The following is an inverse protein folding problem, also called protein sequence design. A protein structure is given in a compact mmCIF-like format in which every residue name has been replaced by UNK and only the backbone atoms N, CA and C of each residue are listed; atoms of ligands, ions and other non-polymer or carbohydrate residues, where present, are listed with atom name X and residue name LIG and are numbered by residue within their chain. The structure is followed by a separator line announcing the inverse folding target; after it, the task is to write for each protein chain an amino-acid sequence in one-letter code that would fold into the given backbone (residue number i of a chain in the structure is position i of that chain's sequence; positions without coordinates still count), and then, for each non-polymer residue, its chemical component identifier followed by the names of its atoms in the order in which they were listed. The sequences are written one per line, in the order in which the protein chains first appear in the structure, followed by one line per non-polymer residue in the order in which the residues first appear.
data_IF_551463454443
#
_entry.id   IF_551463454443
#
_cell.length_a   1.000
_cell.length_b   1.000
_cell.length_c   1.000
_cell.angle_alpha   90.00
_cell.angle_beta   90.00
_cell.angle_gamma   90.00
#
_symmetry.space_group_name_H-M   'P 1'
#
loop_
_entity.id
_entity.type
_entity.pdbx_description
1 polymer ?
#
# COMPACT_ATOMS: atom_id res chain seq x y z
N UNK A 1 17.55 4.71 -10.37
CA UNK A 1 16.69 4.27 -10.97
C UNK A 1 16.33 5.51 -11.43
N UNK A 2 16.49 6.41 -12.82
CA UNK A 2 16.28 7.85 -12.99
C UNK A 2 15.04 7.34 -13.73
N UNK A 3 14.02 8.41 -13.25
CA UNK A 3 13.10 9.30 -13.37
C UNK A 3 13.37 10.89 -14.46
N UNK A 4 12.30 10.75 -15.60
CA UNK A 4 12.82 11.98 -16.23
C UNK A 4 10.86 12.33 -16.23
N UNK A 5 10.93 13.89 -16.33
CA UNK A 5 9.88 14.07 -16.67
C UNK A 5 9.30 14.60 -18.09
N UNK A 6 8.71 14.17 -18.79
CA UNK A 6 8.95 15.19 -19.96
C UNK A 6 6.97 15.38 -20.29
N UNK A 7 6.73 16.48 -21.34
CA UNK A 7 5.84 16.62 -21.44
C UNK A 7 4.93 15.74 -22.75
N UNK A 8 3.90 14.91 -22.62
CA UNK A 8 3.73 14.74 -23.65
C UNK A 8 1.82 14.96 -24.16
N UNK A 9 1.30 15.68 -25.02
CA UNK A 9 0.32 15.81 -25.18
C UNK A 9 0.11 17.04 -24.28
N UNK A 10 0.81 18.08 -23.91
CA UNK A 10 0.57 18.87 -22.96
C UNK A 10 0.42 18.38 -21.61
N UNK A 11 0.48 17.12 -20.78
CA UNK A 11 0.65 16.46 -19.81
C UNK A 11 1.92 16.44 -19.26
N UNK A 12 2.10 16.46 -18.11
CA UNK A 12 3.53 16.00 -17.56
C UNK A 12 3.40 14.35 -17.27
N UNK A 13 4.18 13.41 -17.83
CA UNK A 13 4.81 12.06 -17.38
C UNK A 13 5.55 11.80 -17.06
N UNK A 14 5.62 10.60 -16.20
CA UNK A 14 6.67 10.28 -15.18
C UNK A 14 7.49 9.43 -16.65
N UNK A 15 8.79 9.28 -16.22
CA UNK A 15 9.32 7.98 -17.31
C UNK A 15 10.47 7.34 -16.58
N UNK A 16 10.02 5.94 -16.33
CA UNK A 16 10.94 5.39 -15.13
C UNK A 16 12.23 4.66 -16.61
N UNK A 17 13.48 4.55 -16.64
CA UNK A 17 14.02 4.31 -17.46
C UNK A 17 15.25 3.42 -17.07
N UNK A 18 14.64 2.19 -17.67
CA UNK A 18 15.37 0.83 -17.53
C UNK A 18 16.90 0.63 -17.81
N UNK A 19 18.18 0.13 -17.80
CA UNK A 19 19.28 0.23 -18.51
C UNK A 19 19.48 -1.21 -19.46
N UNK A 20 19.86 -1.79 -20.70
CA UNK A 20 19.95 -3.26 -20.31
C UNK A 20 20.04 -4.16 -20.18
N UNK A 21 20.50 -4.32 -19.01
CA UNK A 21 20.76 -5.27 -18.08
C UNK A 21 19.26 -5.32 -17.08
N UNK A 22 18.28 -4.48 -17.33
CA UNK A 22 16.78 -4.67 -16.34
C UNK A 22 16.18 -4.94 -17.36
N UNK A 23 16.55 -5.13 -18.43
CA UNK A 23 14.92 -5.96 -19.86
C UNK A 23 14.18 -6.67 -19.00
N UNK A 24 14.05 -7.76 -18.19
CA UNK A 24 13.78 -8.38 -17.40
C UNK A 24 13.13 -7.91 -16.54
N UNK A 25 13.19 -7.01 -15.74
CA UNK A 25 12.54 -6.31 -14.80
C UNK A 25 11.49 -5.12 -15.73
N UNK A 26 11.82 -4.50 -16.64
CA UNK A 26 10.95 -3.86 -17.67
C UNK A 26 9.51 -4.67 -18.39
N UNK A 27 10.25 -5.63 -18.51
CA UNK A 27 9.09 -6.65 -19.42
C UNK A 27 8.48 -6.71 -18.46
N UNK A 28 8.40 -7.80 -17.31
CA UNK A 28 7.43 -8.12 -16.30
C UNK A 28 6.61 -6.82 -15.80
N UNK A 29 7.22 -5.69 -15.76
CA UNK A 29 6.63 -4.61 -15.09
C UNK A 29 5.63 -4.16 -16.48
N UNK A 30 6.15 -4.16 -17.91
CA UNK A 30 5.47 -4.02 -19.08
C UNK A 30 3.96 -4.32 -18.96
N UNK A 31 4.20 -5.73 -18.69
CA UNK A 31 3.52 -7.24 -19.12
C UNK A 31 2.02 -7.01 -18.46
N UNK A 32 2.92 -6.80 -16.76
CA UNK A 32 1.42 -6.74 -15.97
C UNK A 32 0.74 -5.28 -16.38
N UNK A 33 1.26 -4.10 -16.57
CA UNK A 33 0.70 -2.90 -17.00
C UNK A 33 -0.47 -2.44 -18.20
N UNK A 34 -0.01 -3.45 -18.99
CA UNK A 34 -0.48 -3.59 -19.88
C UNK A 34 -1.73 -4.89 -20.19
N UNK A 35 -2.33 -5.68 -18.63
CA UNK A 35 -3.48 -6.06 -18.76
C UNK A 35 -4.63 -5.07 -18.57
N UNK A 36 -5.46 -5.56 -19.46
CA UNK A 36 -6.66 -4.61 -19.54
C UNK A 36 -7.33 -4.78 -17.43
N UNK A 37 -7.61 -5.85 -17.45
CA UNK A 37 -8.45 -5.49 -16.08
C UNK A 37 -7.46 -5.25 -14.77
N UNK A 38 -5.82 -4.67 -15.10
CA UNK A 38 -5.57 -4.07 -14.21
C UNK A 38 -5.52 -2.72 -13.58
N UNK A 39 -6.69 -1.89 -14.43
CA UNK A 39 -7.16 -0.71 -14.39
C UNK A 39 -7.82 -0.08 -13.22
N UNK A 40 -7.29 0.57 -11.78
CA UNK A 40 -8.16 0.83 -11.02
C UNK A 40 -7.48 2.33 -10.58
N UNK A 41 -8.68 2.69 -9.94
CA UNK A 41 -7.82 4.36 -9.33
C UNK A 41 -7.52 4.60 -8.56
N UNK A 42 -6.71 2.80 -7.97
CA UNK A 42 -5.78 3.21 -6.69
C UNK A 42 -4.31 2.42 -7.40
N UNK A 43 -4.61 1.95 -8.86
CA UNK A 43 -3.12 1.57 -9.25
C UNK A 43 -2.48 2.99 -9.90
N UNK A 44 -1.26 3.11 -10.34
CA UNK A 44 -0.45 3.88 -11.39
C UNK A 44 -1.08 3.61 -12.30
N UNK A 45 -1.40 4.61 -13.46
CA UNK A 45 -1.89 5.11 -14.70
C UNK A 45 -0.87 4.78 -15.79
N UNK A 46 -0.84 3.73 -16.41
CA UNK A 46 0.01 3.32 -17.75
C UNK A 46 -0.68 3.76 -18.75
N UNK A 47 0.71 4.65 -19.23
CA UNK A 47 0.87 5.35 -20.51
C UNK A 47 0.72 4.41 -21.83
N UNK A 48 2.17 4.26 -21.53
CA UNK A 48 3.20 3.59 -23.07
C UNK A 48 4.33 2.36 -22.55
N UNK A 49 4.86 1.80 -22.83
CA UNK A 49 6.32 0.96 -22.72
C UNK A 49 7.24 1.29 -24.22
N UNK A 50 8.13 1.65 -23.96
CA UNK A 50 8.77 1.67 -25.28
C UNK A 50 10.49 1.31 -25.48
N UNK A 51 10.83 1.01 -26.59
CA UNK A 51 12.66 0.47 -26.21
C UNK A 51 12.88 1.69 -26.94
N UNK A 52 13.82 1.99 -26.70
CA UNK A 52 14.57 3.78 -27.22
C UNK A 52 16.42 4.04 -27.48
N UNK A 53 17.13 4.34 -28.03
CA UNK A 53 18.47 4.44 -28.74
C UNK A 53 18.77 5.39 -27.80
N UNK A 54 19.75 5.04 -27.58
CA UNK A 54 20.34 6.32 -26.93
C UNK A 54 22.05 6.44 -27.40
N UNK A 55 22.40 7.09 -28.32
CA UNK A 55 24.04 6.73 -29.36
C UNK A 55 23.46 5.13 -29.58
N UNK A 56 24.77 4.29 -29.18
CA UNK A 56 24.67 3.04 -29.14
C UNK A 56 24.44 1.90 -28.22
N UNK A 57 23.84 2.54 -27.18
CA UNK A 57 23.16 2.01 -25.78
C UNK A 57 21.02 1.55 -25.98
N UNK A 58 20.99 0.60 -25.79
CA UNK A 58 19.90 0.87 -26.03
C UNK A 58 18.62 0.55 -24.24
N UNK A 59 17.94 1.39 -24.26
CA UNK A 59 17.37 1.59 -22.77
C UNK A 59 15.95 1.38 -22.85
N UNK A 60 15.27 0.62 -22.52
CA UNK A 60 13.54 1.00 -21.99
C UNK A 60 12.70 1.27 -20.92
N UNK A 61 11.79 2.11 -22.03
CA UNK A 61 11.02 3.30 -21.15
C UNK A 61 10.06 2.62 -20.35
N UNK A 62 9.60 3.00 -19.51
CA UNK A 62 8.03 2.57 -18.63
C UNK A 62 7.43 4.32 -18.61
N UNK A 63 6.46 4.72 -19.47
CA UNK A 63 5.70 6.14 -19.00
C UNK A 63 4.30 5.66 -18.63
N UNK A 64 4.15 6.70 -17.32
CA UNK A 64 3.21 6.72 -16.58
C UNK A 64 2.83 7.98 -16.05
N UNK A 65 1.77 8.14 -15.54
CA UNK A 65 0.91 9.62 -15.01
C UNK A 65 1.59 9.69 -14.01
N UNK A 66 1.81 11.02 -14.17
CA UNK A 66 2.89 11.86 -13.28
C UNK A 66 2.35 12.01 -11.94
N UNK A 67 2.84 12.15 -10.68
CA UNK A 67 2.18 12.23 -9.39
C UNK A 67 3.01 13.23 -8.94
N UNK A 68 2.46 14.94 -8.23
CA UNK A 68 3.59 15.81 -8.61
C UNK A 68 3.91 15.73 -6.38
N UNK A 69 3.23 15.19 -6.13
CA UNK A 69 3.38 14.83 -4.63
C UNK A 69 4.58 14.08 -4.10
N UNK A 70 4.80 13.28 -4.82
CA UNK A 70 6.08 12.21 -5.14
C UNK A 70 5.28 11.31 -4.28
N UNK A 71 6.23 10.41 -3.34
CA UNK A 71 6.16 8.73 -2.77
C UNK A 71 5.41 9.25 -1.15
N UNK A 72 4.44 7.93 -0.71
CA UNK A 72 4.18 8.11 0.45
C UNK A 72 4.85 8.62 1.61
N UNK A 73 6.12 7.92 1.53
CA UNK A 73 7.37 7.77 2.43
C UNK A 73 7.65 9.56 2.70
N UNK A 74 8.03 10.11 1.78
CA UNK A 74 7.88 11.91 1.59
C UNK A 74 7.53 12.36 2.17
N UNK A 75 6.04 12.06 1.45
CA UNK A 75 4.73 13.02 2.06
C UNK A 75 4.62 12.70 3.65
N UNK A 76 4.63 11.90 4.02
CA UNK A 76 4.39 11.83 5.16
C UNK A 76 5.03 12.13 6.30
N UNK A 77 7.02 12.26 5.77
CA UNK A 77 8.16 12.91 6.41
C UNK A 77 7.74 14.67 6.37
N UNK A 78 6.97 15.11 5.67
CA UNK A 78 6.49 16.17 5.58
C UNK A 78 5.09 16.91 6.08
N UNK A 79 4.09 15.87 6.36
CA UNK A 79 3.07 16.12 6.51
C UNK A 79 2.30 15.85 7.58
N UNK A 80 1.38 16.19 8.17
CA UNK A 80 0.73 15.63 9.45
C UNK A 80 -0.87 15.17 8.76
N UNK A 81 -1.56 14.53 9.34
CA UNK A 81 -2.48 14.32 8.79
C UNK A 81 -4.05 14.27 9.51
N UNK A 82 -5.27 14.89 9.25
CA UNK A 82 -5.90 14.86 9.97
C UNK A 82 -7.06 13.35 9.43
N UNK A 83 -7.78 13.07 10.47
CA UNK A 83 -8.03 11.42 10.33
C UNK A 83 -8.64 11.48 8.94
N UNK A 84 -9.47 12.43 8.36
CA UNK A 84 -10.23 12.24 7.03
C UNK A 84 -9.11 11.87 6.10
N UNK A 85 -8.03 12.76 6.30
CA UNK A 85 -6.94 12.27 5.16
C UNK A 85 -6.27 11.04 5.36
N UNK A 86 -6.14 10.39 6.63
CA UNK A 86 -5.61 9.17 7.28
C UNK A 86 -6.52 8.06 5.87
N UNK A 87 -7.34 8.38 6.16
CA UNK A 87 -9.20 7.73 6.65
C UNK A 87 -8.64 7.18 4.76
N UNK A 88 -8.74 8.37 3.66
CA UNK A 88 -8.70 8.55 2.08
C UNK A 88 -7.61 7.98 1.83
N UNK A 89 -6.54 8.22 1.92
CA UNK A 89 -4.99 7.87 2.08
C UNK A 89 -5.08 6.19 1.93
N UNK A 90 -5.19 5.51 3.29
CA UNK A 90 -5.61 4.09 3.92
C UNK A 90 -6.02 3.52 2.93
N UNK A 91 -7.51 4.02 2.75
CA UNK A 91 -8.72 2.95 2.12
C UNK A 91 -8.58 3.36 0.80
N UNK A 92 -7.74 3.90 -0.11
CA UNK A 92 -7.12 3.78 -1.51
C UNK A 92 -5.91 3.02 -1.50
N UNK A 93 -5.11 2.96 -0.85
CA UNK A 93 -4.08 1.98 -0.58
C UNK A 93 -4.79 0.41 -0.39
N UNK A 94 -5.38 0.33 0.24
CA UNK A 94 -6.52 -1.16 0.61
C UNK A 94 -7.27 -1.22 -0.53
N UNK A 95 -8.51 -0.58 -0.89
CA UNK A 95 -8.74 -0.66 -2.45
C UNK A 95 -8.02 -1.02 -3.47
N UNK A 96 -6.62 -0.84 -3.54
CA UNK A 96 -6.05 -1.34 -4.63
C UNK A 96 -5.08 -2.20 -4.57
N UNK A 97 -5.23 -2.88 -3.09
CA UNK A 97 -4.25 -4.21 -2.60
C UNK A 97 -5.48 -5.13 -3.23
N UNK A 98 -6.76 -4.85 -2.15
CA UNK A 98 -8.12 -5.86 -2.79
C UNK A 98 -8.44 -5.75 -4.52
N UNK A 99 -7.82 -4.52 -5.02
CA UNK A 99 -8.25 -4.89 -6.71
C UNK A 99 -7.23 -5.70 -7.04
N UNK A 100 -6.14 -5.86 -6.35
CA UNK A 100 -4.74 -6.70 -7.13
C UNK A 100 -5.03 -8.14 -6.87
N UNK A 101 -5.59 -8.70 -5.70
CA UNK A 101 -5.89 -9.80 -4.90
C UNK A 101 -6.83 -10.40 -5.56
N UNK A 102 -8.16 -9.84 -6.02
CA UNK A 102 -9.21 -10.35 -6.57
C UNK A 102 -9.48 -11.09 -7.52
N UNK A 103 -10.30 -11.90 -7.77
CA UNK A 103 -10.38 -12.68 -8.87
C UNK A 103 -11.07 -12.34 -10.04
N UNK A 104 -11.94 -11.12 -9.43
CA UNK A 104 -12.91 -10.32 -10.61
C UNK A 104 -12.64 -9.02 -10.53
N UNK A 105 -12.71 -8.17 -11.62
CA UNK A 105 -13.12 -6.58 -12.09
C UNK A 105 -13.99 -6.41 -10.74
N UNK A 106 -14.40 -4.98 -10.78
CA UNK A 106 -15.00 -3.49 -10.10
C UNK A 106 -16.55 -4.68 -11.46
N UNK A 107 -16.45 -4.38 -12.38
CA UNK A 107 -17.25 -5.13 -13.44
C UNK A 107 -18.03 -6.49 -13.46
N UNK A 108 -17.29 -7.37 -12.92
CA UNK A 108 -17.56 -8.78 -12.63
C UNK A 108 -16.94 -9.01 -13.34
N UNK A 109 -15.97 -8.95 -13.94
CA UNK A 109 -15.39 -9.50 -14.98
C UNK A 109 -14.04 -10.49 -14.54
N UNK A 110 -13.67 -11.61 -14.96
CA UNK A 110 -12.94 -12.75 -14.25
C UNK A 110 -11.98 -11.88 -14.49
N UNK A 111 -10.57 -12.30 -13.69
CA UNK A 111 -9.39 -11.76 -14.14
C UNK A 111 -8.21 -12.75 -13.37
N UNK A 112 -6.90 -12.98 -13.45
CA UNK A 112 -6.30 -13.21 -12.58
C UNK A 112 -5.73 -12.73 -11.67
N UNK A 113 -5.35 -12.77 -10.32
CA UNK A 113 -5.30 -11.90 -9.34
C UNK A 113 -3.46 -11.77 -9.30
N UNK A 114 -2.81 -10.51 -8.31
CA UNK A 114 -1.44 -10.16 -8.93
C UNK A 114 -1.10 -10.34 -7.31
N UNK A 115 0.10 -10.83 -7.08
CA UNK A 115 0.69 -10.34 -6.14
C UNK A 115 1.76 -9.35 -5.87
N UNK A 116 2.08 -8.11 -5.69
CA UNK A 116 3.16 -7.04 -5.51
C UNK A 116 4.33 -7.12 -5.37
N UNK A 117 4.21 -8.26 -4.09
CA UNK A 117 5.78 -8.60 -3.58
C UNK A 117 6.44 -7.63 -3.31
N UNK A 118 5.88 -6.10 -3.57
CA UNK A 118 7.11 -4.93 -2.78
C UNK A 118 6.11 -3.32 -2.31
N UNK A 119 5.20 -4.37 -1.69
CA UNK A 119 4.51 -2.83 -0.75
C UNK A 119 4.93 -2.00 0.21
N UNK A 120 5.63 -0.66 0.09
CA UNK A 120 5.91 -0.16 1.04
C UNK A 120 5.78 1.35 0.47
N UNK A 121 5.83 2.48 1.45
CA UNK A 121 5.53 3.94 1.39
C UNK A 121 6.20 4.15 0.00
N UNK A 122 7.20 3.96 -0.18
CA UNK A 122 8.38 4.39 -1.53
C UNK A 122 7.19 3.94 -3.05
N UNK A 123 6.63 2.97 -2.96
CA UNK A 123 5.83 2.49 -3.81
C UNK A 123 4.39 3.10 -3.98
N UNK A 124 4.04 3.57 -3.20
CA UNK A 124 2.63 4.34 -3.24
C UNK A 124 2.98 5.93 -3.12
N UNK A 125 2.27 6.49 -4.73
CA UNK A 125 2.51 7.74 -4.58
C UNK A 125 0.90 8.21 -4.53
N UNK A 126 1.15 9.71 -4.29
CA UNK A 126 0.19 10.21 -3.87
C UNK A 126 -0.22 11.30 -5.01
N UNK A 127 -1.76 10.54 -5.41
CA UNK A 127 -2.32 10.59 -6.44
C UNK A 127 -3.01 12.16 -6.91
N UNK A 128 -3.47 12.88 -5.60
CA UNK A 128 -4.14 14.32 -5.20
C UNK A 128 -3.80 14.42 -3.82
N UNK A 129 -4.77 15.23 -3.27
CA UNK A 129 -4.18 15.89 -1.68
C UNK A 129 -4.61 14.59 -0.83
N UNK A 130 -4.99 13.34 -1.38
CA UNK A 130 -5.61 12.67 -0.23
C UNK A 130 -5.82 10.63 -0.65
N UNK A 131 -5.32 11.00 -2.18
CA UNK A 131 -5.49 9.37 -2.37
C UNK A 131 -4.25 8.90 -2.89
N UNK A 132 -4.25 7.46 -2.84
CA UNK A 132 -2.87 6.80 -2.96
C UNK A 132 -3.20 5.85 -4.79
N UNK A 133 -2.24 6.06 -5.21
CA UNK A 133 -2.08 4.42 -6.32
C UNK A 133 -0.73 3.92 -5.82
N UNK A 134 -0.88 2.55 -6.06
CA UNK A 134 0.13 1.54 -6.15
C UNK A 134 1.06 1.39 -7.47
N UNK A 135 2.75 1.35 -7.37
CA UNK A 135 3.25 1.52 -8.44
C UNK A 135 4.60 0.65 -8.39
N UNK A 136 5.04 0.12 -9.45
CA UNK A 136 6.86 -0.39 -9.15
C UNK A 136 5.78 -1.95 -9.11
N UNK A 137 5.37 -2.25 -10.67
CA UNK A 137 5.21 -3.70 -10.69
C UNK A 137 6.39 -4.24 -11.00
N UNK A 138 8.25 -4.18 -10.92
CA UNK A 138 9.09 -4.96 -11.67
C UNK A 138 9.11 -6.36 -11.07
N UNK A 139 8.55 -6.70 -9.93
CA UNK A 139 8.87 -7.91 -9.43
C UNK A 139 7.48 -8.19 -8.99
N UNK A 140 6.41 -7.61 -9.65
CA UNK A 140 4.91 -8.64 -9.61
C UNK A 140 4.55 -9.64 -9.85
N UNK A 141 3.91 -10.56 -9.41
CA UNK A 141 3.51 -11.70 -9.71
C UNK A 141 1.98 -11.91 -10.11
N UNK A 142 1.82 -12.33 -11.89
CA UNK A 142 0.04 -13.14 -11.44
C UNK A 142 0.59 -14.44 -11.19
N UNK A 143 -0.65 -14.93 -10.49
CA UNK A 143 -1.34 -15.77 -9.86
C UNK A 143 -2.20 -16.20 -10.26
N UNK A 144 -1.46 -17.32 -11.52
CA UNK A 144 -2.60 -17.68 -12.76
C UNK A 144 -2.17 -19.50 -12.44
N UNK A 145 -3.13 -20.35 -12.39
CA UNK A 145 -3.17 -21.32 -11.54
C UNK A 145 -2.66 -22.44 -12.81
N UNK A 146 -2.46 -22.10 -14.02
CA UNK A 146 -1.96 -23.23 -15.13
C UNK A 146 -0.87 -22.60 -14.97
N UNK A 147 0.25 -21.93 -14.01
CA UNK A 147 1.94 -21.89 -14.15
C UNK A 147 2.09 -22.98 -12.95
N UNK A 148 3.20 -23.98 -13.13
CA UNK A 148 3.82 -24.54 -12.40
C UNK A 148 4.60 -24.23 -10.90
N UNK A 149 4.53 -24.52 -10.19
CA UNK A 149 5.82 -24.16 -9.51
C UNK A 149 7.37 -24.24 -9.36
N UNK A 150 7.54 -24.85 -10.38
CA UNK A 150 8.92 -24.24 -11.20
C UNK A 150 9.12 -22.88 -11.30
N UNK A 151 7.71 -22.74 -11.99
CA UNK A 151 7.17 -20.97 -12.56
C UNK A 151 7.94 -20.00 -11.57
N UNK A 152 7.41 -20.67 -10.34
CA UNK A 152 7.17 -19.76 -8.74
C UNK A 152 8.91 -19.71 -8.15
N UNK A 153 9.66 -20.80 -8.62
CA UNK A 153 10.68 -21.17 -7.54
C UNK A 153 11.76 -20.09 -7.09
N UNK A 154 12.13 -19.24 -7.89
CA UNK A 154 12.59 -18.07 -7.55
C UNK A 154 11.90 -17.15 -6.94
N UNK A 155 10.61 -17.23 -6.50
CA UNK A 155 9.35 -15.75 -6.15
C UNK A 155 9.50 -15.70 -4.72
N UNK A 156 9.74 -17.09 -3.71
CA UNK A 156 9.24 -16.64 -2.10
C UNK A 156 10.35 -15.96 -1.55
N UNK A 157 11.49 -15.33 -2.12
CA UNK A 157 12.34 -14.25 -1.49
C UNK A 157 12.46 -12.81 -1.85
N UNK A 158 11.71 -12.30 -2.53
CA UNK A 158 11.84 -10.80 -3.03
C UNK A 158 10.78 -10.00 -1.93
N UNK A 159 11.78 -8.78 -2.51
CA UNK A 159 10.95 -7.41 -1.97
C UNK A 159 12.20 -6.59 -1.01
N UNK A 160 11.52 -5.86 -0.28
CA UNK A 160 12.30 -4.70 0.58
C UNK A 160 11.99 -5.57 1.66
N UNK A 161 13.40 -5.97 2.80
CA UNK A 161 13.60 -6.69 3.74
C UNK A 161 12.84 -6.31 5.16
N UNK A 162 12.25 -4.83 5.18
CA UNK A 162 11.85 -4.11 5.95
C UNK A 162 10.54 -4.21 5.85
N UNK A 163 9.88 -4.49 4.87
CA UNK A 163 8.48 -5.46 4.64
C UNK A 163 8.14 -6.57 4.66
N UNK A 164 9.15 -7.24 4.55
CA UNK A 164 9.04 -8.35 4.73
C UNK A 164 8.45 -9.11 5.50
N UNK A 165 7.43 -10.20 5.64
CA UNK A 165 6.55 -10.90 6.19
C UNK A 165 7.76 -11.99 7.20
N UNK A 166 7.57 -12.76 7.98
CA UNK A 166 7.66 -13.82 8.67
C UNK A 166 8.22 -14.54 7.68
N UNK A 167 7.28 -15.26 7.25
CA UNK A 167 7.56 -16.52 6.51
C UNK A 167 8.76 -16.29 5.32
N UNK A 168 8.20 -15.07 4.72
CA UNK A 168 9.59 -14.60 3.80
C UNK A 168 10.58 -14.29 4.28
N UNK A 169 11.27 -13.63 5.25
CA UNK A 169 12.65 -13.89 5.83
C UNK A 169 12.56 -15.34 6.59
N UNK A 170 11.72 -16.28 6.25
CA UNK A 170 12.23 -17.29 6.88
C UNK A 170 12.70 -18.22 6.19
N UNK A 171 12.54 -17.96 4.44
CA UNK A 171 12.42 -18.54 2.94
C UNK A 171 11.40 -20.11 3.70
N UNK A 172 10.13 -19.98 4.32
CA UNK A 172 9.25 -20.98 4.06
C UNK A 172 7.73 -20.59 3.59
N UNK A 173 8.23 -19.48 2.42
CA UNK A 173 6.41 -19.57 1.70
C UNK A 173 6.34 -20.83 0.76
N UNK A 174 5.13 -20.96 0.87
CA UNK A 174 4.57 -21.91 0.27
C UNK A 174 3.97 -21.86 -0.94
N UNK A 175 4.80 -22.35 -1.34
CA UNK A 175 5.22 -21.56 -3.57
C UNK A 175 3.28 -22.56 -4.00
N UNK A 176 3.42 -23.62 -3.74
CA UNK A 176 2.18 -24.11 -3.89
C UNK A 176 0.83 -23.71 -3.59
N UNK A 177 0.72 -22.89 -2.77
CA UNK A 177 -0.26 -22.15 -2.15
C UNK A 177 -0.33 -20.87 -2.78
N UNK A 178 -1.12 -20.33 -4.11
CA UNK A 178 -0.98 -18.74 -3.86
C UNK A 178 -1.36 -17.81 -3.55
N UNK A 179 -2.63 -18.36 -2.63
CA UNK A 179 -2.56 -17.38 -1.23
C UNK A 179 -1.45 -17.25 -0.37
N UNK A 180 -0.78 -17.62 -0.37
CA UNK A 180 0.55 -17.37 0.54
C UNK A 180 1.48 -15.86 -0.58
N UNK A 181 1.27 -15.51 -1.44
CA UNK A 181 1.62 -14.47 -1.97
C UNK A 181 0.97 -13.40 -1.72
N UNK A 182 -0.81 -13.34 -1.50
CA UNK A 182 -1.48 -12.46 -1.25
C UNK A 182 -1.35 -11.82 0.09
N UNK A 183 -1.39 -13.41 1.38
CA UNK A 183 -1.13 -12.80 2.45
C UNK A 183 0.64 -12.20 2.97
N UNK A 184 1.76 -12.43 1.88
CA UNK A 184 2.95 -11.45 2.69
C UNK A 184 2.32 -10.33 1.89
N UNK A 185 1.72 -9.84 0.70
CA UNK A 185 1.17 -8.27 0.40
C UNK A 185 0.76 -7.90 1.89
N UNK A 186 -0.68 -8.55 2.27
CA UNK A 186 -1.33 -8.08 3.38
C UNK A 186 -0.29 -7.49 4.57
N UNK A 187 0.39 -8.64 4.75
CA UNK A 187 1.41 -8.12 5.69
C UNK A 187 2.77 -7.00 5.72
N UNK A 188 3.20 -6.45 4.50
CA UNK A 188 3.59 -5.18 3.42
C UNK A 188 1.99 -4.18 3.83
N UNK A 189 1.35 -4.17 3.94
CA UNK A 189 0.28 -3.27 3.46
C UNK A 189 -0.15 -3.18 5.24
N UNK A 190 -0.26 -3.94 6.05
CA UNK A 190 0.06 -3.32 7.53
C UNK A 190 0.62 -2.64 8.28
N UNK A 191 2.30 -2.75 7.50
CA UNK A 191 2.96 -1.87 7.97
C UNK A 191 3.56 -0.46 6.99
N UNK A 192 2.73 -0.66 5.91
CA UNK A 192 1.92 1.02 5.64
C UNK A 192 1.34 1.55 6.56
N UNK A 193 -0.33 0.62 6.40
CA UNK A 193 -1.43 1.20 7.02
C UNK A 193 -0.57 1.72 8.48
N UNK A 194 0.24 1.60 9.36
CA UNK A 194 0.72 1.90 10.28
C UNK A 194 1.31 3.06 10.04
N UNK A 195 2.05 3.36 9.55
CA UNK A 195 3.57 4.20 9.05
C UNK A 195 2.21 5.96 8.51
N UNK A 196 1.26 5.54 7.63
CA UNK A 196 0.33 6.81 7.64
C UNK A 196 -0.55 6.86 9.38
N UNK A 197 -0.73 6.07 10.24
CA UNK A 197 -1.70 6.23 11.09
C UNK A 197 -0.57 6.91 12.23
N UNK A 198 0.83 6.61 11.97
CA UNK A 198 2.21 7.22 12.86
C UNK A 198 1.81 8.91 12.73
N UNK A 199 1.39 9.29 11.60
CA UNK A 199 1.45 10.69 11.02
C UNK A 199 0.01 11.38 11.43
N UNK A 200 -0.82 10.56 11.75
CA UNK A 200 -2.32 11.60 12.59
C UNK A 200 -2.59 11.86 13.41
N UNK A 201 -3.20 13.43 13.52
CA UNK A 201 -3.13 14.20 14.72
C UNK A 201 -4.63 13.58 15.68
N UNK A 202 -5.65 13.10 15.17
CA UNK A 202 -6.89 12.95 15.71
C UNK A 202 -6.78 12.60 16.44
N UNK A 203 -5.57 11.80 17.49
CA UNK A 203 -5.39 11.42 18.82
C UNK A 203 -5.33 12.54 19.96
N UNK A 204 -5.10 13.74 19.87
CA UNK A 204 -4.67 14.98 20.18
C UNK A 204 -2.88 14.33 20.71
N UNK A 205 -2.50 15.79 21.22
CA UNK A 205 -1.14 15.60 21.56
C UNK A 205 -0.05 16.21 20.59
N UNK A 206 1.02 16.01 20.64
CA UNK A 206 2.19 15.99 19.54
C UNK A 206 2.64 14.73 18.71
N UNK A 207 2.24 15.30 17.23
CA UNK A 207 2.51 14.03 16.62
C UNK A 207 4.37 13.57 16.74
N UNK A 208 4.56 12.44 16.58
CA UNK A 208 5.87 12.04 16.53
C UNK A 208 6.55 12.32 15.27
N UNK A 209 8.07 12.60 14.82
CA UNK A 209 8.69 12.95 13.60
C UNK A 209 8.20 11.63 12.82
N UNK A 210 8.01 11.40 11.51
CA UNK A 210 7.95 10.16 10.68
C UNK A 210 9.12 9.53 11.04
N UNK A 211 8.83 7.88 11.12
CA UNK A 211 9.80 6.72 11.48
C UNK A 211 9.27 5.85 10.48
N UNK A 212 9.82 5.30 9.56
CA UNK A 212 9.83 3.85 8.63
C UNK A 212 9.39 2.86 9.61
N UNK A 213 8.84 1.37 9.65
CA UNK A 213 8.74 0.79 10.43
C UNK A 213 10.16 0.27 10.97
N UNK A 214 9.46 -0.14 12.32
CA UNK A 214 11.17 -0.31 12.81
C UNK A 214 12.04 0.85 12.78
N UNK A 215 12.00 1.52 12.93
CA UNK A 215 13.01 3.05 12.44
C UNK A 215 13.98 3.08 13.86
N UNK A 216 13.03 2.72 14.61
CA UNK A 216 13.31 2.90 16.39
C UNK A 216 14.82 1.45 16.61
N UNK A 217 14.61 0.39 16.18
CA UNK A 217 14.95 -0.92 16.32
C UNK A 217 16.17 -1.47 15.17
N UNK A 218 16.39 -0.45 13.73
CA UNK A 218 17.14 -1.04 12.57
C UNK A 218 17.46 0.03 12.18
N UNK A 219 18.80 0.15 11.50
CA UNK A 219 18.97 1.33 10.45
C UNK A 219 18.14 1.39 9.61
N UNK A 220 18.46 2.90 8.50
CA UNK A 220 18.10 3.12 7.51
C UNK A 220 17.29 2.19 6.59
N UNK A 221 18.74 1.44 6.14
CA UNK A 221 18.41 -0.62 5.38
C UNK A 221 18.89 -1.73 5.98
N UNK A 222 17.83 -1.56 6.43
CA UNK A 222 18.12 -3.16 7.59
C UNK A 222 18.57 -3.81 5.86
N UNK A 223 19.79 -4.89 6.92
CA UNK A 223 19.21 -6.30 5.56
C UNK A 223 18.76 -7.16 6.24
N UNK A 224 18.60 -8.49 5.62
CA UNK A 224 17.53 -9.51 6.12
C UNK A 224 17.65 -9.99 7.56
N UNK A 225 19.17 -10.19 7.78
CA UNK A 225 19.50 -10.62 9.00
C UNK A 225 18.97 -10.21 10.12
N UNK A 226 19.26 -8.65 10.29
CA UNK A 226 18.57 -7.78 11.28
C UNK A 226 17.17 -8.25 11.42
N UNK A 227 16.29 -8.13 10.01
CA UNK A 227 14.67 -8.37 9.72
C UNK A 227 14.58 -9.95 10.85
N UNK A 228 14.85 -10.52 10.29
CA UNK A 228 15.14 -12.15 11.11
C UNK A 228 15.34 -12.08 12.75
N UNK A 229 16.00 -11.53 12.94
CA UNK A 229 16.56 -10.89 14.80
C UNK A 229 15.19 -10.16 15.23
N UNK A 230 14.78 -9.23 14.37
CA UNK A 230 13.32 -8.69 14.94
C UNK A 230 12.40 -9.32 14.81
N UNK A 231 11.82 -9.57 13.57
CA UNK A 231 10.67 -10.15 12.93
C UNK A 231 10.33 -11.47 13.52
N UNK A 232 11.30 -12.27 13.50
CA UNK A 232 10.70 -13.58 13.75
C UNK A 232 11.67 -14.34 15.17
N UNK A 233 12.85 -13.51 15.64
CA UNK A 233 13.24 -14.27 16.55
C UNK A 233 12.63 -13.02 18.20
N UNK A 234 12.31 -11.93 17.81
CA UNK A 234 11.84 -11.20 18.59
C UNK A 234 10.48 -11.17 18.43
N UNK A 235 10.08 -11.46 17.45
CA UNK A 235 8.44 -11.32 17.85
C UNK A 235 8.11 -9.90 17.75
N UNK A 236 8.72 -9.03 17.18
CA UNK A 236 8.61 -7.70 17.06
C UNK A 236 7.96 -7.28 15.85
N UNK A 237 6.62 -6.06 16.24
CA UNK A 237 6.25 -5.17 15.89
C UNK A 237 6.45 -3.58 15.40
N UNK A 238 5.91 -2.93 14.76
CA UNK A 238 6.11 -1.55 14.94
C UNK A 238 5.10 -1.60 16.43
N UNK A 239 5.17 -0.08 17.31
CA UNK A 239 4.91 -0.01 18.25
C UNK A 239 3.46 0.58 18.08
N UNK A 240 2.16 0.35 18.45
CA UNK A 240 0.94 0.58 18.77
C UNK A 240 1.07 1.45 19.97
N UNK A 241 0.82 2.85 20.03
CA UNK A 241 1.00 4.07 21.44
C UNK A 241 -0.13 3.63 21.65
N UNK A 242 -0.86 3.24 23.32
CA UNK A 242 -1.61 3.28 24.04
C UNK A 242 -2.68 4.54 23.72
N UNK A 243 -1.98 5.52 23.62
CA UNK A 243 -3.00 7.02 23.05
C UNK A 243 -4.13 6.72 22.18
N UNK A 244 -3.19 6.17 21.19
CA UNK A 244 -3.90 5.79 19.79
C UNK A 244 -5.42 4.93 19.38
N UNK A 245 -5.76 4.35 21.27
CA UNK A 245 -6.89 3.25 21.68
C UNK A 245 -7.99 4.22 22.23
N UNK A 246 -7.29 5.79 22.44
CA UNK A 246 -8.56 6.50 22.83
C UNK A 246 -9.67 6.99 21.40
N UNK A 247 -9.07 7.18 20.28
CA UNK A 247 -9.86 7.45 18.98
C UNK A 247 -10.31 6.47 18.35
N UNK A 248 -12.03 5.78 18.61
CA UNK A 248 -13.04 4.89 17.95
C UNK A 248 -12.29 4.40 16.79
N UNK A 249 -12.17 5.06 15.61
CA UNK A 249 -11.75 4.83 14.48
C UNK A 249 -10.15 4.27 14.56
N UNK A 250 -9.23 5.06 15.00
CA UNK A 250 -7.85 5.05 15.19
C UNK A 250 -7.93 3.25 16.23
N UNK A 251 -8.13 2.97 17.41
CA UNK A 251 -8.55 1.43 17.60
C UNK A 251 -8.96 0.49 16.89
N UNK A 252 -10.18 0.91 16.21
CA UNK A 252 -10.71 0.01 14.87
C UNK A 252 -9.28 0.14 14.14
N UNK A 253 -8.71 0.46 13.44
CA UNK A 253 -7.55 0.68 12.67
C UNK A 253 -6.78 -0.31 13.14
N UNK A 254 -6.29 0.05 14.02
CA UNK A 254 -5.13 -0.93 15.86
C UNK A 254 -5.10 -2.26 15.46
N UNK A 255 -6.60 -2.30 15.37
CA UNK A 255 -7.11 -3.93 15.45
C UNK A 255 -6.77 -4.50 13.98
N UNK A 256 -7.59 -3.74 13.24
CA UNK A 256 -6.81 -4.06 11.68
C UNK A 256 -5.48 -4.65 11.52
N UNK A 257 -4.95 -3.51 11.68
CA UNK A 257 -3.33 -3.66 11.42
C UNK A 257 -2.30 -4.65 12.07
N UNK A 258 -3.07 -4.96 13.43
CA UNK A 258 -2.70 -6.30 14.14
C UNK A 258 -3.03 -7.40 13.83
N UNK A 259 -4.18 -7.88 13.26
CA UNK A 259 -4.57 -8.98 12.60
C UNK A 259 -3.80 -9.14 11.09
N UNK A 260 -3.47 -8.55 10.53
CA UNK A 260 -3.11 -8.11 8.85
C UNK A 260 -1.55 -8.59 9.12
N UNK A 261 -0.82 -8.23 10.11
CA UNK A 261 0.81 -8.46 10.48
C UNK A 261 1.01 -9.52 11.82
N UNK A 262 0.18 -10.21 11.71
CA UNK A 262 0.24 -11.25 12.36
C UNK A 262 1.48 -12.36 11.95
N UNK A 263 1.84 -13.52 12.93
CA UNK A 263 3.52 -14.13 12.56
C UNK A 263 2.77 -15.42 11.50
N UNK A 264 1.65 -15.65 11.78
CA UNK A 264 0.64 -16.72 11.17
C UNK A 264 0.02 -16.03 9.98
N UNK A 265 0.54 -16.33 8.36
CA UNK A 265 -0.23 -16.18 7.51
C UNK A 265 -1.63 -16.69 7.45
N UNK A 266 -1.80 -17.58 7.81
CA UNK A 266 -3.37 -18.20 7.96
C UNK A 266 -3.71 -17.73 8.74
N UNK A 267 -3.50 -16.63 9.88
CA UNK A 267 -4.42 -16.02 10.58
C UNK A 267 -4.61 -14.37 9.88
N UNK A 268 -4.02 -14.20 9.35
CA UNK A 268 -3.88 -12.33 8.32
C UNK A 268 -5.59 -12.67 8.05
N UNK A 269 -6.27 -11.60 7.79
CA UNK A 269 -6.93 -10.63 7.25
C UNK A 269 -6.50 -11.13 5.53
N UNK A 270 -7.70 -11.07 4.80
CA UNK A 270 -7.08 -10.50 3.34
C UNK A 270 -8.01 -8.91 3.38
N UNK A 271 -7.20 -9.06 1.79
CA UNK A 271 -7.40 -7.40 1.45
C UNK A 271 -8.55 -6.78 1.58
N UNK A 272 -9.64 -7.95 0.96
CA UNK A 272 -11.20 -7.94 0.78
C UNK A 272 -11.93 -7.75 2.47
N UNK A 273 -11.32 -8.45 3.47
CA UNK A 273 -11.70 -8.14 4.27
C UNK A 273 -11.53 -6.46 5.57
N UNK A 274 -10.12 -6.18 5.14
CA UNK A 274 -9.41 -5.33 5.33
C UNK A 274 -10.51 -4.25 4.47
N UNK A 275 -10.80 -4.13 3.26
CA UNK A 275 -11.17 -3.04 2.62
C UNK A 275 -13.14 -3.02 3.31
N UNK A 276 -13.63 -3.98 3.80
CA UNK A 276 -14.93 -4.19 4.36
C UNK A 276 -14.84 -3.14 5.66
N UNK A 277 -14.02 -3.83 6.36
CA UNK A 277 -13.89 -2.76 7.77
C UNK A 277 -13.48 -1.42 7.31
N UNK A 278 -13.05 -0.74 6.28
CA UNK A 278 -12.74 0.75 5.89
C UNK A 278 -14.26 1.36 6.09
N UNK A 279 -14.75 0.39 4.84
CA UNK A 279 -16.34 0.64 4.51
C UNK A 279 -16.99 1.38 5.64
N UNK A 280 -17.07 0.18 6.69
CA UNK A 280 -17.97 0.24 7.79
C UNK A 280 -17.32 1.93 8.66
N UNK A 281 -15.94 1.81 8.45
CA UNK A 281 -15.34 2.83 9.59
C UNK A 281 -15.66 4.21 8.74
N UNK A 282 -16.47 3.95 7.58
CA UNK A 282 -16.72 5.57 6.72
C UNK A 282 -17.70 5.54 6.98
N UNK A 283 -18.75 4.45 7.34
CA UNK A 283 -20.41 4.52 7.39
C UNK A 283 -20.55 5.28 8.68
N UNK A 284 -19.74 4.96 9.63
CA UNK A 284 -19.88 4.95 11.22
C UNK A 284 -19.73 6.35 11.41
N UNK A 285 -18.56 7.02 10.87
CA UNK A 285 -18.30 8.40 10.79
C UNK A 285 -18.85 9.37 10.06
N UNK A 286 -19.43 8.53 9.00
CA UNK A 286 -20.80 9.41 8.80
C UNK A 286 -22.49 9.73 9.26
N UNK A 287 -22.18 8.67 10.23
CA UNK A 287 -23.41 8.33 10.76
C UNK A 287 -23.65 9.41 12.33
N UNK A 288 -22.40 9.17 12.93
CA UNK A 288 -21.48 10.40 13.97
C UNK A 288 -21.89 11.69 13.52
N UNK A 289 -21.27 12.09 12.37
CA UNK A 289 -21.12 13.42 11.91
C UNK A 289 -23.09 14.03 11.89
N UNK A 290 -23.85 13.30 11.09
CA UNK A 290 -25.36 13.15 10.66
C UNK A 290 -26.05 13.25 11.85
N UNK A 291 -25.31 12.78 12.98
CA UNK A 291 -26.40 12.79 14.20
C UNK A 291 -25.83 14.02 15.51
N UNK A 292 -24.55 14.20 15.79
CA UNK A 292 -24.05 15.41 16.68
C UNK A 292 -24.23 16.42 15.72
N UNK A 293 -24.41 16.36 14.59
CA UNK A 293 -25.12 18.17 14.29
C UNK A 293 -26.75 17.89 14.43
N UNK A 294 -27.04 16.95 14.62
CA UNK A 294 -28.99 17.01 14.51
C UNK A 294 -29.44 17.57 16.05
N UNK A 295 -28.42 16.74 16.95
CA UNK A 295 -28.44 17.17 18.51
C UNK A 295 -27.57 18.91 18.74
N UNK A 296 -27.01 18.94 17.98
CA UNK A 296 -26.19 20.43 18.28
C UNK A 296 -27.50 21.49 17.91
N UNK A 297 -28.04 21.38 16.68
CA UNK A 297 -29.37 21.58 16.21
C UNK A 297 -30.07 21.99 17.35
N UNK A 298 -30.80 20.86 17.44
CA UNK A 298 -32.00 20.39 18.43
C UNK A 298 -31.78 21.57 19.86
N UNK A 299 -30.52 21.07 20.29
CA UNK A 299 -30.22 22.11 21.62
C UNK A 299 -30.23 23.84 21.44
N UNK A 300 -29.74 24.32 20.08
CA UNK A 300 -30.07 25.65 19.83
C UNK A 300 -31.64 26.32 20.29
N UNK A 301 -32.37 25.07 19.18
CA UNK A 301 -33.86 25.53 18.94
C UNK A 301 -34.01 25.52 20.22
N UNK A 302 -34.05 25.15 21.55
CA UNK A 302 -34.42 24.96 22.86
C UNK A 302 -34.36 26.01 23.62
N UNK A 303 -33.09 26.11 23.43
CA UNK A 303 -32.29 27.66 23.90
C UNK A 303 -32.90 29.00 23.43
N UNK A 304 -33.86 28.94 22.65
CA UNK A 304 -34.49 30.35 21.81
C UNK A 304 -35.90 30.64 22.05
N UNK A 305 -36.34 29.31 22.48
CA UNK A 305 -38.12 29.29 22.97
C UNK A 305 -38.55 29.61 24.42
N UNK A 306 -36.84 29.80 25.64
CA UNK A 306 -37.26 30.37 26.83
C UNK A 306 -36.90 32.35 26.96
N UNK A 307 -37.28 32.99 26.24
CA UNK A 307 -37.10 34.74 26.30
C UNK A 307 -38.37 34.94 26.20
#
# INVERSE_FOLDING_TARGET
MNFLYFIHQRTMVAVKIFPCEEFASWKNESQIFTDANLKHCSILRFLSAEERHSGLQKEYWLITAYHSQGNLKDYLSRNILSWRDLQKMAGSLVSGVTHLHSDYTAGGSPKIPIAHRDIKSTNVLIKNHQECVLCDFGIALRLDPSLSVGDFANSGQVGTARYMAPEVLESRVNLEDLESFKQMDVYSMALVLWEIASRCDAIGGKVKNYEPPFGSKVREQPCMEVMRDVVLYGRERPEIPTNWLAHQGMHFLCDTITECWDHDPEARLTAHCVAERFNLMEQTDSWLFNHVWVVKYTNISLCMEEK
#
